data_IF_171452145154
#
_entry.id   IF_171452145154
#
_cell.length_a   1.000
_cell.length_b   1.000
_cell.length_c   1.000
_cell.angle_alpha   90.00
_cell.angle_beta   90.00
_cell.angle_gamma   90.00
#
_symmetry.space_group_name_H-M   'P 1'
#
loop_
_entity.id
_entity.type
_entity.pdbx_description
1 polymer ?
#
# COMPACT_ATOMS: atom_id res chain seq x y z
N UNK A 1 -81.51 7.45 -24.21
CA UNK A 1 -80.92 6.49 -23.82
C UNK A 1 -79.43 7.10 -23.08
N UNK A 2 -79.16 6.83 -22.11
CA UNK A 2 -77.89 7.32 -21.06
C UNK A 2 -77.48 6.53 -20.91
N UNK A 3 -75.85 5.81 -21.42
CA UNK A 3 -74.73 4.54 -21.47
C UNK A 3 -73.85 5.96 -19.90
N UNK A 4 -74.39 4.95 -18.67
CA UNK A 4 -73.25 5.17 -17.53
C UNK A 4 -72.40 4.35 -17.89
N UNK A 5 -71.00 5.14 -18.44
CA UNK A 5 -70.00 4.41 -17.96
C UNK A 5 -69.52 4.49 -16.38
N UNK A 6 -68.99 3.23 -15.82
CA UNK A 6 -68.74 3.04 -14.65
C UNK A 6 -66.79 3.04 -14.42
N UNK A 7 -66.51 3.66 -13.99
CA UNK A 7 -64.77 3.85 -13.48
C UNK A 7 -64.23 2.76 -12.37
N UNK A 8 -63.00 2.14 -12.56
CA UNK A 8 -62.90 1.05 -12.05
C UNK A 8 -62.04 1.70 -10.99
N UNK A 9 -62.45 0.62 -9.01
CA UNK A 9 -61.99 1.19 -8.48
C UNK A 9 -60.97 0.95 -8.80
N UNK A 10 -59.78 2.09 -8.13
CA UNK A 10 -58.52 1.76 -7.78
C UNK A 10 -58.12 0.58 -6.59
N UNK A 11 -58.00 -0.32 -6.96
CA UNK A 11 -56.88 -0.99 -5.28
C UNK A 11 -55.52 -0.50 -5.44
N UNK A 12 -55.71 0.58 -4.22
CA UNK A 12 -54.79 0.30 -3.22
C UNK A 12 -53.83 -0.84 -2.84
N UNK A 13 -52.73 -1.04 -3.38
CA UNK A 13 -51.49 -2.54 -3.13
C UNK A 13 -51.14 -2.16 -1.31
N UNK A 14 -50.94 -3.08 -0.56
CA UNK A 14 -50.67 -2.97 0.53
C UNK A 14 -49.23 -2.50 0.30
N UNK A 15 -48.65 -1.72 1.19
CA UNK A 15 -46.93 -1.67 1.53
C UNK A 15 -46.28 -3.18 1.74
N UNK A 16 -46.02 -3.65 1.47
CA UNK A 16 -44.58 -4.69 2.01
C UNK A 16 -44.01 -4.18 2.83
N UNK A 17 -43.79 -5.52 3.82
CA UNK A 17 -43.08 -5.45 5.17
C UNK A 17 -41.59 -4.05 4.47
N UNK A 18 -41.73 -3.14 5.45
CA UNK A 18 -40.14 -2.04 5.60
C UNK A 18 -39.11 -3.11 6.04
N UNK A 19 -38.03 -3.32 5.20
CA UNK A 19 -37.03 -3.98 5.17
C UNK A 19 -36.39 -3.26 6.52
N UNK A 20 -35.74 -3.07 7.12
CA UNK A 20 -35.25 -3.21 8.26
C UNK A 20 -33.80 -2.35 7.77
N UNK A 21 -32.95 -1.62 8.21
CA UNK A 21 -31.88 -1.38 7.53
C UNK A 21 -30.74 -2.42 8.15
N UNK A 22 -30.38 -3.57 7.54
CA UNK A 22 -29.04 -4.15 8.09
C UNK A 22 -28.13 -3.10 8.71
N UNK A 23 -28.26 -3.54 10.09
CA UNK A 23 -26.71 -2.97 10.44
C UNK A 23 -25.79 -3.49 9.55
N UNK A 24 -24.78 -2.79 9.07
CA UNK A 24 -23.83 -3.02 8.43
C UNK A 24 -22.80 -3.05 9.47
N UNK A 25 -22.16 -4.26 10.40
CA UNK A 25 -21.19 -4.35 10.82
C UNK A 25 -20.02 -3.52 10.25
N UNK A 26 -19.20 -2.87 10.17
CA UNK A 26 -18.04 -2.07 9.52
C UNK A 26 -16.93 -3.13 10.39
N UNK A 27 -16.48 -4.15 9.02
CA UNK A 27 -15.34 -4.96 9.55
C UNK A 27 -14.19 -4.11 9.52
N UNK A 28 -13.83 -3.93 10.81
CA UNK A 28 -11.97 -3.24 11.09
C UNK A 28 -11.09 -3.77 10.09
N UNK A 29 -10.34 -3.51 9.06
CA UNK A 29 -9.47 -4.09 8.50
C UNK A 29 -8.25 -3.97 9.73
N UNK A 30 -7.08 -4.76 9.33
CA UNK A 30 -6.15 -4.66 10.13
C UNK A 30 -5.21 -4.70 8.85
N UNK A 31 -4.65 -4.03 9.00
CA UNK A 31 -3.19 -3.39 8.09
C UNK A 31 -1.40 -3.29 8.61
N UNK A 32 -0.62 -3.84 7.86
CA UNK A 32 0.70 -4.07 8.29
C UNK A 32 1.59 -2.83 7.40
N UNK A 33 1.94 -1.94 7.56
CA UNK A 33 3.15 -1.36 6.48
C UNK A 33 4.00 -0.72 6.86
N UNK A 34 5.25 -1.45 6.67
CA UNK A 34 6.65 -1.54 6.75
C UNK A 34 7.38 0.21 5.88
N UNK A 35 8.18 0.01 7.15
CA UNK A 35 8.73 1.32 6.76
C UNK A 35 7.87 2.71 6.61
N UNK A 36 7.16 2.61 7.76
CA UNK A 36 6.42 3.68 8.30
C UNK A 36 6.14 4.90 9.58
N UNK A 37 7.64 4.50 9.66
CA UNK A 37 7.80 5.57 10.64
C UNK A 37 7.94 7.22 9.95
N UNK A 38 8.02 7.39 9.06
CA UNK A 38 8.22 8.66 7.92
C UNK A 38 7.59 8.50 6.81
N UNK A 39 8.28 9.69 5.97
CA UNK A 39 7.27 9.94 4.50
C UNK A 39 6.18 9.10 4.38
N UNK A 40 6.13 8.39 2.83
CA UNK A 40 5.37 7.57 2.56
C UNK A 40 4.55 7.00 3.13
N UNK A 41 5.65 5.79 3.69
CA UNK A 41 4.63 5.12 4.95
C UNK A 41 4.07 5.46 5.99
N UNK A 42 4.62 6.24 6.39
CA UNK A 42 3.76 6.63 7.85
C UNK A 42 2.36 7.79 6.88
N UNK A 43 2.23 8.29 5.31
CA UNK A 43 1.28 9.05 5.61
C UNK A 43 0.20 7.93 4.90
N UNK A 44 0.84 6.89 4.18
CA UNK A 44 -0.25 5.47 4.63
C UNK A 44 -0.94 5.11 5.50
N UNK A 45 -0.15 4.98 6.56
CA UNK A 45 -0.54 4.61 7.72
C UNK A 45 -1.61 5.24 8.16
N UNK A 46 -1.30 7.01 8.33
CA UNK A 46 -2.40 8.08 8.17
C UNK A 46 -4.11 7.83 7.66
N UNK A 47 -3.66 7.77 6.45
CA UNK A 47 -4.66 7.79 5.48
C UNK A 47 -5.67 6.33 5.59
N UNK A 48 -5.00 4.98 6.05
CA UNK A 48 -5.66 3.58 6.13
C UNK A 48 -6.44 3.94 7.51
N UNK A 49 -6.10 4.41 8.55
CA UNK A 49 -6.02 4.76 10.00
C UNK A 49 -7.45 5.69 10.23
N UNK A 50 -7.56 6.94 9.56
CA UNK A 50 -8.26 7.82 9.05
C UNK A 50 -9.74 7.20 8.16
N UNK A 51 -9.65 6.04 7.42
CA UNK A 51 -10.85 4.85 6.98
C UNK A 51 -10.88 3.66 7.83
N UNK A 52 -10.78 3.81 9.12
CA UNK A 52 -11.15 3.07 10.14
C UNK A 52 -10.49 1.82 10.36
N UNK A 53 -9.12 1.38 9.49
CA UNK A 53 -8.03 0.22 9.71
C UNK A 53 -7.43 0.71 10.66
N UNK A 54 -7.64 -0.65 11.52
CA UNK A 54 -6.04 -0.76 12.22
C UNK A 54 -4.91 -0.76 12.27
N UNK A 55 -4.14 -0.38 12.42
CA UNK A 55 -2.77 -0.33 11.49
C UNK A 55 -1.42 -0.72 12.71
N UNK A 56 -0.86 -1.53 12.17
CA UNK A 56 0.60 -1.62 13.10
C UNK A 56 1.65 -1.13 11.68
N UNK A 57 2.44 -0.09 12.72
CA UNK A 57 3.41 0.39 12.28
C UNK A 57 4.45 -0.30 12.33
N UNK A 58 5.55 -0.75 11.03
CA UNK A 58 6.62 -1.31 11.14
C UNK A 58 7.72 -0.46 10.90
N UNK A 59 9.12 -0.51 11.39
CA UNK A 59 10.23 0.70 11.35
C UNK A 59 11.52 0.33 12.27
N UNK A 60 12.71 0.94 12.20
CA UNK A 60 13.57 0.89 13.31
C UNK A 60 13.96 1.79 13.97
N UNK A 61 13.03 3.00 14.07
CA UNK A 61 13.43 3.87 14.74
C UNK A 61 12.48 3.98 15.64
N UNK A 62 12.13 3.41 16.91
CA UNK A 62 10.81 3.67 17.71
C UNK A 62 10.75 4.78 18.16
N UNK A 63 11.60 5.76 18.42
CA UNK A 63 11.35 7.27 18.92
C UNK A 63 9.93 7.88 17.57
N UNK A 64 9.73 7.61 16.59
CA UNK A 64 9.54 7.84 15.32
C UNK A 64 8.37 7.15 15.20
N UNK A 65 8.34 5.53 15.50
CA UNK A 65 6.93 4.74 15.24
C UNK A 65 6.16 5.54 16.54
N UNK A 66 6.42 5.53 17.47
CA UNK A 66 5.45 5.52 18.82
C UNK A 66 5.22 7.34 18.34
N UNK A 67 5.70 8.34 17.97
CA UNK A 67 4.98 9.38 17.37
C UNK A 67 3.97 9.56 16.61
N UNK A 68 4.09 8.62 15.27
CA UNK A 68 3.02 8.04 14.37
C UNK A 68 1.77 7.96 15.26
N UNK A 69 2.19 6.66 15.86
CA UNK A 69 0.75 6.06 16.91
C UNK A 69 0.03 6.80 17.43
N UNK A 70 1.17 8.20 17.88
CA UNK A 70 0.30 9.02 19.32
C UNK A 70 -0.32 9.50 17.91
N UNK A 71 0.28 10.24 16.94
CA UNK A 71 -0.48 11.08 16.19
C UNK A 71 -1.81 10.35 15.40
N UNK A 72 -1.93 9.16 15.24
CA UNK A 72 -3.03 8.61 14.90
C UNK A 72 -4.22 8.07 16.06
N UNK A 73 -3.25 7.87 16.81
CA UNK A 73 -4.80 7.99 18.03
C UNK A 73 -4.89 9.00 18.58
N UNK A 74 -4.52 10.33 18.45
CA UNK A 74 -4.87 11.53 18.94
C UNK A 74 -6.23 12.07 17.16
N UNK A 75 -6.07 11.59 16.46
CA UNK A 75 -6.74 11.25 15.70
C UNK A 75 -8.16 10.62 15.55
N UNK A 76 -8.57 9.84 16.23
CA UNK A 76 -8.89 8.59 16.80
C UNK A 76 -9.09 7.11 15.90
N UNK A 77 -7.81 7.26 15.27
CA UNK A 77 -7.29 5.64 14.85
C UNK A 77 -6.58 4.87 15.80
N UNK A 78 -6.93 4.11 15.43
CA UNK A 78 -6.10 2.95 15.87
C UNK A 78 -4.80 2.46 15.32
N UNK A 79 -3.97 2.13 15.79
CA UNK A 79 -2.50 2.12 15.83
C UNK A 79 -1.58 1.27 17.12
N UNK A 80 -0.67 0.93 16.19
CA UNK A 80 0.45 0.04 17.21
C UNK A 80 1.57 0.33 16.54
N UNK A 81 2.79 -0.07 17.41
CA UNK A 81 4.38 -0.18 16.97
C UNK A 81 4.78 -1.47 17.19
N UNK A 82 5.91 -1.64 15.89
CA UNK A 82 6.47 -2.76 16.30
C UNK A 82 8.38 -2.66 15.75
N UNK A 83 9.24 -2.30 16.19
CA UNK A 83 10.63 -2.36 15.47
C UNK A 83 10.85 -3.56 14.95
N UNK A 84 11.59 -2.94 13.56
CA UNK A 84 11.55 -4.17 13.06
C UNK A 84 12.81 -3.45 12.33
N UNK A 85 13.76 -4.74 11.65
CA UNK A 85 14.91 -4.43 10.72
C UNK A 85 15.02 -5.61 9.49
N UNK A 86 14.25 -4.80 8.46
CA UNK A 86 13.83 -6.03 7.40
C UNK A 86 14.99 -6.09 6.41
N UNK A 87 16.37 -5.67 6.94
CA UNK A 87 17.60 -6.26 6.46
C UNK A 87 17.86 -7.87 6.88
N UNK A 88 17.51 -7.79 8.18
CA UNK A 88 17.68 -9.25 9.10
C UNK A 88 16.36 -10.23 8.54
N UNK A 89 16.47 -11.33 8.12
CA UNK A 89 15.44 -12.51 7.94
C UNK A 89 14.78 -12.75 9.15
N UNK A 90 15.71 -12.97 10.33
CA UNK A 90 14.84 -13.26 11.56
C UNK A 90 13.95 -12.27 11.81
N UNK A 91 14.61 -11.03 11.74
CA UNK A 91 13.39 -9.83 12.05
C UNK A 91 12.74 -9.91 10.70
N UNK A 92 12.73 -10.36 9.98
CA UNK A 92 11.39 -10.29 9.40
C UNK A 92 10.49 -11.26 9.46
N UNK A 93 11.42 -12.75 9.66
CA UNK A 93 10.10 -13.52 10.51
C UNK A 93 9.38 -13.34 11.66
N UNK A 94 9.97 -12.60 12.55
CA UNK A 94 9.57 -12.06 13.83
C UNK A 94 8.49 -10.98 13.63
N UNK A 95 8.64 -10.31 12.69
CA UNK A 95 7.45 -9.11 12.42
C UNK A 95 6.33 -9.43 12.00
N UNK A 96 5.89 -10.85 10.85
CA UNK A 96 5.00 -11.55 10.13
C UNK A 96 4.39 -12.06 11.72
N UNK A 97 5.07 -12.65 12.43
CA UNK A 97 4.63 -13.36 13.61
C UNK A 97 4.05 -12.75 14.63
N UNK A 98 4.93 -11.35 15.35
CA UNK A 98 3.91 -10.10 15.65
C UNK A 98 3.09 -9.82 15.78
N UNK A 99 2.81 -9.54 13.75
CA UNK A 99 1.92 -8.79 13.22
C UNK A 99 0.21 -9.66 13.60
N UNK A 100 0.68 -10.83 13.25
CA UNK A 100 -0.61 -11.64 13.39
C UNK A 100 -0.95 -11.79 14.83
N UNK A 101 -0.42 -11.76 15.74
CA UNK A 101 -0.72 -11.66 17.45
C UNK A 101 -1.12 -10.64 17.82
N UNK A 102 -0.74 -9.43 17.30
CA UNK A 102 -1.01 -7.87 17.79
C UNK A 102 -2.76 -7.84 17.44
N UNK A 103 -2.77 -8.12 15.95
CA UNK A 103 -3.99 -7.19 15.05
C UNK A 103 -4.87 -8.97 14.98
N UNK A 104 -4.22 -10.15 14.90
CA UNK A 104 -5.41 -11.18 15.21
C UNK A 104 -5.18 -11.39 13.94
N UNK A 105 -4.68 -11.45 13.03
CA UNK A 105 -4.56 -11.87 11.52
C UNK A 105 -4.18 -10.52 10.75
N UNK A 106 -3.63 -10.35 9.46
CA UNK A 106 -3.06 -9.12 8.83
C UNK A 106 -4.45 -9.32 7.50
N UNK A 107 -4.95 -8.28 7.38
CA UNK A 107 -6.10 -8.21 5.97
C UNK A 107 -5.16 -7.42 4.85
N UNK A 108 -4.40 -6.22 5.48
CA UNK A 108 -3.78 -5.51 4.26
C UNK A 108 -2.42 -5.71 4.39
N UNK A 109 -1.40 -5.77 3.60
CA UNK A 109 0.29 -5.53 3.88
C UNK A 109 0.67 -4.57 2.70
N UNK A 110 1.47 -3.38 3.08
CA UNK A 110 2.01 -2.13 2.16
C UNK A 110 3.47 -2.97 2.57
N UNK A 111 3.94 -3.17 1.98
CA UNK A 111 5.69 -3.30 1.66
C UNK A 111 6.11 -2.28 0.68
N UNK A 112 5.90 -1.12 1.40
CA UNK A 112 6.81 0.55 1.83
C UNK A 112 8.12 0.28 1.98
N UNK A 113 8.88 -0.01 2.75
CA UNK A 113 9.90 -0.10 3.36
C UNK A 113 10.64 -0.62 2.14
N UNK A 114 11.71 0.44 2.22
CA UNK A 114 13.06 0.22 0.87
C UNK A 114 14.30 1.47 1.39
N UNK A 115 15.05 1.00 0.73
CA UNK A 115 16.52 1.24 0.62
C UNK A 115 16.82 2.00 -1.04
N UNK A 116 17.72 3.00 -1.03
CA UNK A 116 17.99 3.05 -2.42
C UNK A 116 19.16 3.65 -2.51
N UNK A 117 19.88 3.62 -3.13
CA UNK A 117 21.38 4.48 -3.65
C UNK A 117 21.56 4.76 -5.32
N UNK A 118 22.22 5.80 -5.42
CA UNK A 118 22.67 5.61 -7.43
C UNK A 118 24.03 5.72 -7.47
N UNK A 119 24.61 5.66 -8.47
CA UNK A 119 26.04 5.38 -8.54
C UNK A 119 26.29 4.36 -9.44
N UNK A 120 27.51 4.93 -10.39
CA UNK A 120 28.07 3.56 -11.60
C UNK A 120 28.12 2.18 -11.00
N UNK A 121 27.61 1.14 -12.68
CA UNK A 121 27.52 -0.11 -11.98
C UNK A 121 28.66 -0.70 -11.34
N UNK A 122 30.27 -0.02 -11.54
CA UNK A 122 31.03 -0.14 -11.74
C UNK A 122 31.32 -0.06 -10.32
N UNK A 123 30.80 1.13 -9.55
CA UNK A 123 31.16 1.38 -8.48
C UNK A 123 30.30 0.44 -7.11
N UNK A 124 29.27 -0.33 -7.69
CA UNK A 124 28.49 -1.25 -6.59
C UNK A 124 29.56 -2.11 -6.05
N UNK A 125 29.62 -2.19 -5.21
CA UNK A 125 29.96 -3.49 -4.26
C UNK A 125 28.86 -3.95 -3.83
N UNK A 126 29.51 -5.74 -3.09
CA UNK A 126 28.72 -6.44 -3.03
C UNK A 126 27.79 -6.34 -1.83
N UNK A 127 28.11 -6.00 -0.74
CA UNK A 127 27.58 -5.52 0.82
C UNK A 127 26.19 -4.29 0.58
N UNK A 128 26.08 -3.47 -0.70
CA UNK A 128 25.52 -2.51 -1.02
C UNK A 128 24.38 -3.25 -1.74
N UNK A 129 24.81 -4.27 -2.88
CA UNK A 129 24.07 -5.32 -3.51
C UNK A 129 22.57 -6.09 -2.27
N UNK A 130 23.52 -6.82 -1.29
CA UNK A 130 22.88 -7.64 -0.44
C UNK A 130 21.94 -7.13 0.32
N UNK A 131 22.23 -5.39 0.71
CA UNK A 131 21.56 -4.94 1.12
C UNK A 131 20.51 -4.51 0.69
N UNK A 132 20.73 -3.96 -0.38
CA UNK A 132 19.31 -3.33 -1.19
C UNK A 132 18.47 -4.14 -1.44
N UNK A 133 18.94 -5.67 -2.15
CA UNK A 133 18.47 -6.31 -2.09
C UNK A 133 17.14 -7.35 -0.97
N UNK A 134 18.22 -7.16 -0.06
CA UNK A 134 17.18 -7.71 1.53
C UNK A 134 16.36 -7.04 1.54
N UNK A 135 16.14 -5.69 1.80
CA UNK A 135 15.79 -4.75 2.34
C UNK A 135 13.83 -4.87 1.59
N UNK A 136 14.27 -4.89 -0.23
CA UNK A 136 13.58 -4.38 -1.24
C UNK A 136 12.96 -5.40 -1.65
N UNK A 137 13.64 -6.57 -1.65
CA UNK A 137 12.98 -8.44 -2.59
C UNK A 137 12.91 -9.02 -1.35
N UNK A 138 13.97 -9.38 -0.71
CA UNK A 138 14.12 -10.12 0.30
C UNK A 138 12.72 -9.90 1.26
N UNK A 139 12.94 -9.10 2.25
CA UNK A 139 11.57 -8.88 3.16
C UNK A 139 10.30 -9.00 2.20
N UNK A 140 9.41 -7.72 1.69
CA UNK A 140 8.94 -7.96 0.93
C UNK A 140 8.06 -9.73 0.58
N UNK A 141 8.99 -10.79 0.11
CA UNK A 141 8.89 -11.68 0.07
C UNK A 141 8.06 -12.78 0.88
N UNK A 142 9.36 -12.64 1.84
CA UNK A 142 8.77 -13.41 3.07
C UNK A 142 7.71 -12.74 3.99
N UNK A 143 7.57 -11.74 4.03
CA UNK A 143 6.32 -11.00 4.31
C UNK A 143 4.98 -11.58 3.75
N UNK A 144 5.11 -11.75 2.38
CA UNK A 144 3.41 -11.66 2.25
C UNK A 144 3.89 -13.22 1.73
N UNK A 145 4.61 -14.37 1.99
CA UNK A 145 5.19 -15.68 2.22
C UNK A 145 4.12 -16.03 3.39
N UNK A 146 4.25 -15.61 4.21
CA UNK A 146 3.98 -15.66 5.67
C UNK A 146 2.30 -15.02 5.76
N UNK A 147 2.09 -13.99 5.40
CA UNK A 147 0.33 -13.43 5.63
C UNK A 147 -0.42 -13.58 4.60
N UNK A 148 0.07 -13.95 3.47
CA UNK A 148 -0.81 -14.51 1.67
C UNK A 148 -2.11 -15.32 2.29
N UNK A 149 -1.44 -16.41 2.91
CA UNK A 149 -1.83 -17.68 3.16
C UNK A 149 -3.23 -17.62 4.29
N UNK A 150 -2.85 -16.44 5.35
CA UNK A 150 -3.91 -16.43 5.99
C UNK A 150 -5.34 -15.22 5.81
N UNK A 151 -4.63 -14.91 5.00
CA UNK A 151 -5.24 -13.96 3.91
C UNK A 151 -6.50 -14.74 2.91
N UNK A 152 -5.87 -15.59 2.28
CA UNK A 152 -6.53 -16.47 0.91
C UNK A 152 -7.22 -17.52 1.89
N UNK A 153 -6.89 -17.89 3.42
CA UNK A 153 -7.97 -19.06 4.20
C UNK A 153 -9.07 -18.18 4.68
N UNK A 154 -9.38 -16.92 4.72
CA UNK A 154 -10.26 -15.53 5.13
C UNK A 154 -10.89 -15.07 3.33
N UNK A 155 -10.46 -15.70 2.69
CA UNK A 155 -10.96 -15.30 1.39
C UNK A 155 -11.39 -13.55 1.11
N UNK A 156 -10.11 -12.93 1.72
CA UNK A 156 -9.80 -11.45 1.50
C UNK A 156 -8.39 -11.04 2.09
N UNK A 157 -8.08 -10.35 0.97
CA UNK A 157 -6.49 -9.65 1.44
C UNK A 157 -6.48 -8.28 0.56
N UNK A 158 -5.66 -7.64 0.59
CA UNK A 158 -4.82 -7.19 0.05
C UNK A 158 -3.28 -6.40 0.58
N UNK A 159 -2.76 -6.45 -1.04
CA UNK A 159 -1.19 -6.27 -0.64
C UNK A 159 -0.76 -5.24 -1.78
N UNK A 160 -0.06 -4.15 -1.31
CA UNK A 160 0.39 -3.15 -1.95
C UNK A 160 1.72 -2.96 -1.61
N UNK A 161 2.58 -3.42 -3.02
CA UNK A 161 3.86 -3.37 -3.30
C UNK A 161 4.59 -1.51 -3.26
N UNK A 162 5.57 -0.71 -2.56
CA UNK A 162 5.55 0.16 -3.19
C UNK A 162 7.03 0.44 -4.22
N UNK A 163 6.80 0.46 -5.21
CA UNK A 163 8.13 0.47 -6.32
C UNK A 163 8.55 1.41 -6.71
N UNK A 164 8.70 1.39 -7.60
CA UNK A 164 8.89 2.95 -8.20
C UNK A 164 8.91 3.37 -9.62
N UNK A 165 8.91 4.29 -10.68
CA UNK A 165 8.86 4.45 -11.73
C UNK A 165 10.34 3.93 -12.60
N UNK A 166 12.02 4.13 -11.57
CA UNK A 166 12.66 3.47 -12.47
C UNK A 166 12.79 1.88 -12.46
N UNK A 167 11.70 1.36 -11.65
CA UNK A 167 11.71 0.05 -12.24
C UNK A 167 11.10 -0.31 -13.59
N UNK A 168 10.78 0.80 -14.20
CA UNK A 168 10.68 0.56 -16.18
C UNK A 168 11.18 1.63 -16.80
N UNK A 169 11.80 2.42 -16.59
CA UNK A 169 12.73 3.31 -17.05
C UNK A 169 14.01 3.08 -16.66
N UNK A 170 14.78 3.19 -17.87
CA UNK A 170 15.99 3.60 -17.33
C UNK A 170 16.83 4.39 -17.25
N UNK A 171 17.37 4.15 -16.24
CA UNK A 171 18.26 5.69 -15.87
C UNK A 171 19.89 5.49 -15.45
N UNK A 172 20.44 6.16 -15.85
CA UNK A 172 21.86 5.72 -15.44
C UNK A 172 22.12 6.03 -14.02
N UNK A 173 23.07 5.19 -13.59
CA UNK A 173 23.19 5.31 -11.98
C UNK A 173 21.74 4.31 -11.23
N UNK A 174 20.86 4.15 -11.58
CA UNK A 174 19.79 3.62 -10.91
C UNK A 174 19.80 1.96 -11.37
N UNK A 175 20.70 0.98 -11.63
CA UNK A 175 20.89 -0.34 -12.32
C UNK A 175 20.23 -0.85 -11.16
N UNK A 176 21.18 -1.05 -9.90
CA UNK A 176 21.25 -1.75 -8.37
C UNK A 176 19.41 -1.75 -7.87
N UNK A 177 19.19 -0.28 -7.62
CA UNK A 177 17.81 0.18 -7.19
C UNK A 177 16.54 -0.11 -8.25
N UNK A 178 16.71 0.23 -9.41
CA UNK A 178 15.42 0.31 -10.55
C UNK A 178 15.42 -1.59 -10.46
N UNK A 179 16.53 -2.21 -10.60
CA UNK A 179 16.48 -3.51 -10.47
C UNK A 179 16.07 -4.21 -9.44
N UNK A 180 15.88 -3.82 -8.38
CA UNK A 180 15.48 -4.26 -7.25
C UNK A 180 13.35 -4.08 -6.97
N UNK A 181 13.51 -3.01 -7.55
CA UNK A 181 12.15 -2.54 -7.34
C UNK A 181 11.44 -3.25 -8.66
N UNK A 182 12.09 -3.56 -9.76
CA UNK A 182 11.49 -4.24 -11.03
C UNK A 182 11.21 -5.94 -10.70
N UNK A 183 12.02 -5.95 -9.63
CA UNK A 183 12.10 -8.03 -9.34
C UNK A 183 10.32 -7.45 -8.32
N UNK A 184 10.83 -6.53 -7.39
CA UNK A 184 9.22 -6.56 -6.94
C UNK A 184 7.97 -6.41 -7.42
N UNK A 185 7.95 -5.42 -8.90
CA UNK A 185 7.09 -5.91 -9.81
C UNK A 185 6.48 -6.52 -10.38
N UNK A 186 7.93 -8.07 -10.46
CA UNK A 186 7.05 -8.82 -11.14
C UNK A 186 6.33 -9.69 -10.09
N UNK A 187 6.78 -9.74 -8.87
CA UNK A 187 6.35 -10.44 -8.02
C UNK A 187 5.05 -10.02 -7.42
N UNK A 188 4.69 -8.84 -8.10
CA UNK A 188 3.43 -8.61 -7.67
C UNK A 188 2.47 -8.97 -8.91
N UNK A 189 2.99 -9.50 -9.82
CA UNK A 189 2.16 -10.24 -10.82
C UNK A 189 1.94 -11.39 -10.02
N UNK A 190 3.22 -11.91 -9.86
CA UNK A 190 2.99 -13.63 -9.76
C UNK A 190 2.33 -13.62 -8.74
N UNK A 191 2.19 -13.15 -7.43
CA UNK A 191 1.37 -13.24 -6.38
C UNK A 191 0.38 -12.85 -7.11
N UNK A 192 -0.42 -12.17 -7.37
CA UNK A 192 -1.77 -11.62 -7.89
C UNK A 192 -2.41 -12.61 -8.92
N UNK A 193 -1.75 -13.65 -9.69
CA UNK A 193 -1.69 -14.73 -10.45
C UNK A 193 -1.97 -15.80 -9.25
N UNK A 194 -1.29 -16.41 -8.23
CA UNK A 194 -1.13 -17.09 -7.37
C UNK A 194 -1.97 -16.70 -6.27
N UNK A 195 -2.70 -15.85 -5.29
CA UNK A 195 -3.39 -15.80 -4.68
C UNK A 195 -4.93 -15.13 -5.17
N UNK A 196 -5.16 -14.88 -6.10
CA UNK A 196 -6.25 -14.15 -6.86
C UNK A 196 -7.76 -15.20 -6.38
N UNK A 197 -7.25 -16.28 -6.86
CA UNK A 197 -8.07 -17.04 -6.83
C UNK A 197 -8.98 -17.69 -5.52
N UNK A 198 -8.12 -16.94 -4.40
CA UNK A 198 -8.79 -17.11 -3.05
C UNK A 198 -8.73 -15.25 -2.56
N UNK A 199 -9.39 -14.65 -3.66
CA UNK A 199 -10.12 -13.07 -2.99
C UNK A 199 -9.12 -12.16 -2.68
N UNK A 200 -7.68 -12.73 -2.76
CA UNK A 200 -6.26 -11.76 -2.44
C UNK A 200 -6.09 -10.64 -3.50
N UNK A 201 -6.14 -9.19 -3.27
CA UNK A 201 -5.96 -9.07 -4.73
C UNK A 201 -3.94 -8.35 -4.29
N UNK A 202 -3.13 -8.45 -5.24
CA UNK A 202 -1.92 -7.64 -5.42
C UNK A 202 -1.20 -6.97 -5.98
N UNK A 203 -1.45 -5.93 -5.54
CA UNK A 203 -0.98 -4.39 -6.86
C UNK A 203 0.36 -3.61 -6.24
N UNK A 204 0.69 -3.17 -7.24
CA UNK A 204 2.17 -2.27 -6.77
C UNK A 204 1.60 -0.81 -6.93
N UNK A 205 2.21 0.44 -6.48
CA UNK A 205 1.95 1.35 -6.61
C UNK A 205 3.60 2.44 -7.24
N UNK A 206 3.99 2.75 -7.82
CA UNK A 206 4.99 3.10 -8.76
C UNK A 206 4.97 5.02 -8.53
N UNK A 207 5.60 5.15 -7.44
CA UNK A 207 5.90 6.73 -7.22
C UNK A 207 6.92 7.54 -8.21
N UNK A 208 6.59 8.82 -8.22
CA UNK A 208 7.87 9.37 -9.22
C UNK A 208 8.34 10.17 -8.12
N UNK A 209 8.97 11.55 -8.72
CA UNK A 209 9.93 12.01 -7.58
C UNK A 209 8.97 12.64 -6.23
N UNK A 210 9.24 12.00 -5.21
CA UNK A 210 8.26 12.71 -4.05
C UNK A 210 8.91 13.25 -2.85
N UNK A 211 8.35 14.78 -2.40
CA UNK A 211 9.13 15.03 -1.18
C UNK A 211 9.16 14.29 0.31
N UNK A 212 9.89 13.40 0.26
CA UNK A 212 10.07 12.72 2.03
C UNK A 212 11.10 13.26 2.62
N UNK A 213 11.37 12.87 4.00
CA UNK A 213 12.60 12.75 4.40
C UNK A 213 13.72 12.22 3.93
N UNK A 214 13.76 10.83 3.27
CA UNK A 214 14.33 10.47 2.84
C UNK A 214 15.05 10.52 1.31
N UNK A 215 14.59 12.05 1.03
CA UNK A 215 14.59 12.91 -0.71
C UNK A 215 14.88 14.03 0.42
N UNK A 216 15.27 14.33 1.34
CA UNK A 216 15.83 15.97 1.97
C UNK A 216 17.01 16.14 1.39
N UNK A 217 17.91 15.13 1.29
CA UNK A 217 19.37 15.29 1.20
C UNK A 217 19.80 15.31 -0.88
N UNK A 218 18.61 15.57 -0.94
CA UNK A 218 18.65 15.51 -2.81
C UNK A 218 18.38 17.35 -3.28
N UNK A 219 17.84 17.93 -2.14
CA UNK A 219 17.88 19.34 -2.43
C UNK A 219 17.36 20.09 -3.65
N UNK A 220 17.99 21.25 -4.53
CA UNK A 220 17.77 21.22 -5.38
C UNK A 220 17.71 20.27 -6.50
N UNK A 221 18.30 18.95 -6.75
CA UNK A 221 18.43 18.02 -7.36
C UNK A 221 16.87 17.94 -7.84
N UNK A 222 15.76 17.51 -6.18
CA UNK A 222 14.74 16.93 -6.35
C UNK A 222 13.90 17.89 -7.06
N UNK A 223 14.02 19.38 -6.75
CA UNK A 223 12.82 19.82 -7.63
C UNK A 223 13.36 20.07 -9.16
N UNK A 224 14.78 19.86 -9.81
CA UNK A 224 14.98 19.80 -10.90
C UNK A 224 14.18 18.90 -11.42
N UNK A 225 13.88 17.48 -10.91
CA UNK A 225 13.57 16.26 -11.26
C UNK A 225 11.98 16.59 -10.85
N UNK A 226 11.25 17.35 -10.55
CA UNK A 226 10.07 17.50 -10.63
C UNK A 226 9.45 18.48 -11.68
N UNK A 227 11.12 19.31 -12.55
CA UNK A 227 9.88 20.09 -13.31
C UNK A 227 10.41 19.38 -14.57
N UNK A 228 10.95 18.04 -15.19
CA UNK A 228 11.29 17.22 -15.96
C UNK A 228 9.80 16.26 -15.78
N UNK A 229 9.23 16.00 -14.76
CA UNK A 229 8.00 15.62 -15.29
C UNK A 229 6.36 16.48 -15.30
N UNK A 230 5.11 16.38 -16.09
CA UNK A 230 4.31 16.45 -16.82
C UNK A 230 3.43 17.54 -16.06
N UNK A 231 3.49 16.68 -14.89
CA UNK A 231 2.64 17.94 -13.48
C UNK A 231 4.08 18.88 -13.32
N UNK A 232 4.83 19.17 -13.78
CA UNK A 232 5.87 20.17 -13.45
C UNK A 232 6.00 20.48 -11.98
N UNK A 233 6.08 19.74 -11.34
CA UNK A 233 6.33 19.64 -9.46
C UNK A 233 6.67 18.09 -8.92
N UNK A 234 7.33 18.14 -7.91
CA UNK A 234 7.94 17.30 -7.20
C UNK A 234 6.31 16.68 -6.40
N UNK A 235 5.61 15.24 -6.00
CA UNK A 235 4.94 14.91 -5.52
C UNK A 235 5.18 14.65 -4.38
N UNK A 236 3.87 14.47 -3.17
CA UNK A 236 3.31 14.56 -2.14
C UNK A 236 3.19 13.00 -1.38
N UNK A 237 3.77 12.87 -0.50
CA UNK A 237 3.57 11.41 0.07
C UNK A 237 1.73 10.88 0.29
N UNK A 238 1.12 12.28 0.33
CA UNK A 238 -0.53 11.89 0.90
C UNK A 238 -1.02 11.63 -0.82
N UNK A 239 -0.37 11.80 -2.29
CA UNK A 239 -0.56 11.46 -3.13
C UNK A 239 -0.72 10.49 -3.67
N UNK A 240 0.34 9.49 -3.08
CA UNK A 240 0.86 8.28 -3.26
C UNK A 240 -0.03 6.95 -2.16
N UNK A 241 -0.02 7.81 -0.67
CA UNK A 241 -1.38 7.24 0.06
C UNK A 241 -2.67 6.70 -0.34
N UNK A 242 -3.04 8.12 -1.20
CA UNK A 242 -4.81 8.47 -1.73
C UNK A 242 -4.45 7.04 -3.01
N UNK A 243 -3.61 7.24 -3.87
CA UNK A 243 -3.51 5.46 -4.63
C UNK A 243 -3.40 3.88 -3.63
N UNK A 244 -2.97 4.02 -2.74
CA UNK A 244 -3.17 2.96 -2.06
C UNK A 244 -4.07 2.68 -1.02
N UNK A 245 -4.76 3.83 -0.62
CA UNK A 245 -6.01 3.80 -0.16
C UNK A 245 -7.21 3.24 -0.96
N UNK A 246 -6.96 3.89 -2.54
CA UNK A 246 -7.61 2.96 -3.41
C UNK A 246 -7.84 1.53 -3.25
N UNK A 247 -6.90 0.94 -3.77
CA UNK A 247 -6.01 -0.11 -4.04
C UNK A 247 -6.48 -1.32 -2.85
N UNK A 248 -6.64 -0.95 -1.47
CA UNK A 248 -6.83 -1.82 -0.96
C UNK A 248 -8.27 -1.78 -0.16
N UNK A 249 -9.28 -0.73 -0.95
CA UNK A 249 -10.44 -0.86 -0.99
C UNK A 249 -11.13 -1.81 -1.35
N UNK A 250 -12.69 -2.20 -1.24
CA UNK A 250 -13.66 -2.68 -1.75
C UNK A 250 -14.06 -2.34 -3.26
N UNK A 251 -13.42 -1.33 -3.63
CA UNK A 251 -13.94 -0.69 -5.22
C UNK A 251 -12.76 -1.04 -5.99
N UNK A 252 -11.58 -1.16 -5.24
CA UNK A 252 -10.65 -2.03 -6.24
C UNK A 252 -10.53 -3.73 -6.26
N UNK A 253 -11.62 -3.99 -5.88
CA UNK A 253 -11.82 -6.08 -5.89
C UNK A 253 -11.66 -6.50 -7.32
N UNK A 254 -11.40 -5.44 -8.35
CA UNK A 254 -11.66 -6.28 -9.93
C UNK A 254 -9.94 -5.57 -10.29
N UNK A 255 -9.30 -5.18 -9.58
CA UNK A 255 -7.77 -4.63 -9.55
C UNK A 255 -6.68 -5.52 -9.35
N UNK A 256 -5.94 -5.91 -9.62
CA UNK A 256 -5.22 -7.34 -9.69
C UNK A 256 -4.08 -7.38 -10.53
N UNK A 257 -2.79 -8.03 -10.32
CA UNK A 257 -1.51 -7.48 -10.78
C UNK A 257 -1.39 -6.16 -11.37
N UNK A 258 -1.79 -5.16 -11.32
CA UNK A 258 -1.80 -3.55 -11.52
C UNK A 258 -0.58 -2.30 -11.00
N UNK A 259 -0.25 -2.19 -12.06
CA UNK A 259 1.19 -1.66 -11.42
C UNK A 259 0.57 0.36 -11.81
N UNK A 260 0.02 0.99 -10.32
CA UNK A 260 -0.17 2.27 -10.65
C UNK A 260 0.91 3.22 -10.62
N UNK A 261 0.84 4.26 -11.51
CA UNK A 261 1.77 5.49 -11.26
C UNK A 261 1.12 6.46 -10.54
N UNK A 262 1.80 6.92 -9.79
CA UNK A 262 1.99 8.01 -9.36
C UNK A 262 3.05 8.83 -8.95
N UNK A 263 3.09 9.13 -10.49
CA UNK A 263 4.92 10.05 -11.04
C UNK A 263 4.73 11.49 -11.73
N UNK A 264 3.46 11.92 -11.48
CA UNK A 264 3.38 13.03 -12.54
C UNK A 264 3.46 12.84 -13.62
N UNK A 265 2.86 11.95 -14.72
CA UNK A 265 2.71 11.66 -16.00
C UNK A 265 4.67 11.27 -16.09
N UNK A 266 5.86 11.08 -15.52
CA UNK A 266 7.24 10.95 -15.88
C UNK A 266 6.76 9.30 -16.66
N UNK A 267 6.19 8.64 -16.62
CA UNK A 267 5.64 7.35 -17.16
C UNK A 267 5.58 7.00 -18.74
N UNK A 268 4.82 8.58 -18.99
CA UNK A 268 3.95 8.50 -19.97
C UNK A 268 4.47 9.00 -21.01
N UNK A 269 6.04 9.73 -21.20
CA UNK A 269 6.69 10.55 -21.54
C UNK A 269 8.17 10.35 -21.87
#
# INVERSE_FOLDING_TARGET
MSSKEKLPSSRIAAAGPSQQPKIMTTIVRRALITGSTSGIGRAIAEALAARGAHVLIAGRNTQRGEQVVAAIRSARGQAQFVSADLSSARSVAELATQSDKLLGGVDILVNNAGIFSFGPTAETNEDAFQSMYAVNVRAPYFLTAKLAPGMANRQWGRIVNITTMVAYLGMPGAALYGSSKAALQLLTQAWAAEFGPNGVTVNAVAPGPIRTPGTEGMGEALEQLGKTVPAGRVGTPAEVAAAVAFLVSEEAAYVNGATVSVDGGRAAV
#
